data_IF_928067432678
#
_entry.id   IF_928067432678
#
_cell.length_a   1.000
_cell.length_b   1.000
_cell.length_c   1.000
_cell.angle_alpha   90.00
_cell.angle_beta   90.00
_cell.angle_gamma   90.00
#
_symmetry.space_group_name_H-M   'P 1'
#
loop_
_entity.id
_entity.type
_entity.pdbx_description
1 polymer ?
#
# COMPACT_ATOMS: atom_id res chain seq x y z
N UNK A 1 11.99 -6.17 -22.47
CA UNK A 1 12.12 -6.88 -20.91
C UNK A 1 13.47 -5.83 -20.04
N UNK A 2 13.10 -5.61 -18.82
CA UNK A 2 13.81 -5.47 -17.88
C UNK A 2 15.47 -6.32 -18.31
N UNK A 3 16.54 -5.74 -18.19
CA UNK A 3 17.54 -6.34 -17.80
C UNK A 3 17.97 -5.91 -16.89
N UNK A 4 18.61 -5.06 -16.60
CA UNK A 4 19.16 -4.61 -15.08
C UNK A 4 18.06 -3.22 -13.99
N UNK A 5 18.01 -4.26 -12.96
CA UNK A 5 16.77 -3.56 -12.34
C UNK A 5 17.11 -2.92 -11.27
N UNK A 6 16.76 -1.74 -10.59
CA UNK A 6 16.73 -1.39 -8.52
C UNK A 6 15.66 -1.19 -8.36
N UNK A 7 15.26 -2.21 -7.55
CA UNK A 7 13.90 -1.76 -6.31
C UNK A 7 14.03 -1.00 -5.53
N UNK A 8 12.92 -0.42 -5.16
CA UNK A 8 12.91 1.29 -3.98
C UNK A 8 11.66 0.31 -3.25
N UNK A 9 12.14 -0.06 -2.04
CA UNK A 9 10.89 -0.41 -0.88
C UNK A 9 11.68 -2.20 -0.57
N UNK A 10 11.72 -2.62 0.70
CA UNK A 10 11.98 -3.70 1.21
C UNK A 10 10.92 -4.30 2.05
N UNK A 11 9.83 -3.97 1.44
CA UNK A 11 8.49 -5.05 1.49
C UNK A 11 8.13 -6.07 1.16
N UNK A 12 7.35 -6.64 1.40
CA UNK A 12 7.43 -8.25 0.88
C UNK A 12 7.41 -8.46 -0.63
N UNK A 13 6.37 -7.32 -1.24
CA UNK A 13 6.38 -7.59 -2.68
C UNK A 13 7.85 -6.83 -3.41
N UNK A 14 8.65 -6.10 -2.88
CA UNK A 14 9.67 -5.59 -3.17
C UNK A 14 10.57 -7.09 -3.56
N UNK A 15 10.52 -7.88 -2.00
CA UNK A 15 11.45 -8.71 -2.11
C UNK A 15 10.98 -10.32 -2.78
N UNK A 16 10.05 -10.24 -2.76
CA UNK A 16 9.60 -11.20 -3.80
C UNK A 16 10.09 -10.97 -5.18
N UNK A 17 9.51 -9.91 -5.82
CA UNK A 17 10.11 -9.46 -7.19
C UNK A 17 11.38 -9.23 -7.58
N UNK A 18 12.37 -9.11 -6.28
CA UNK A 18 13.89 -9.02 -6.69
C UNK A 18 13.69 -10.68 -7.21
N UNK A 19 13.71 -11.68 -6.37
CA UNK A 19 13.69 -12.91 -6.73
C UNK A 19 12.78 -13.51 -8.20
N UNK A 20 12.03 -13.07 -8.47
CA UNK A 20 11.13 -13.10 -9.31
C UNK A 20 11.87 -12.85 -10.74
N UNK A 21 12.68 -11.52 -10.68
CA UNK A 21 13.34 -10.75 -11.75
C UNK A 21 14.47 -11.47 -11.98
N UNK A 22 14.80 -11.74 -11.31
CA UNK A 22 16.76 -12.55 -11.06
C UNK A 22 16.58 -14.03 -11.79
N UNK A 23 15.08 -14.77 -11.54
CA UNK A 23 14.79 -15.82 -12.05
C UNK A 23 14.83 -15.78 -13.67
N UNK A 24 13.50 -14.67 -14.15
CA UNK A 24 13.15 -14.29 -15.58
C UNK A 24 14.78 -14.00 -16.03
N UNK A 25 16.02 -13.87 -15.28
CA UNK A 25 17.23 -13.33 -16.15
C UNK A 25 17.78 -11.81 -16.25
N UNK A 26 16.77 -11.06 -15.73
CA UNK A 26 17.26 -9.53 -15.16
C UNK A 26 18.31 -9.53 -13.89
N UNK A 27 19.03 -8.38 -14.00
CA UNK A 27 19.72 -8.35 -12.91
C UNK A 27 19.77 -7.30 -12.11
N UNK A 28 19.30 -8.06 -10.72
CA UNK A 28 18.88 -6.79 -9.94
C UNK A 28 19.97 -6.40 -8.82
N UNK A 29 20.32 -5.09 -8.86
CA UNK A 29 21.33 -4.44 -8.63
C UNK A 29 21.22 -4.12 -7.44
N UNK A 30 20.19 -4.17 -6.68
CA UNK A 30 20.00 -4.01 -5.46
C UNK A 30 18.11 -3.79 -4.89
N UNK A 31 17.89 -3.98 -3.61
CA UNK A 31 16.94 -3.44 -2.68
C UNK A 31 17.15 -2.09 -1.76
N UNK A 32 16.57 -0.93 -2.15
CA UNK A 32 16.98 0.13 -1.08
C UNK A 32 15.50 0.53 -0.42
N UNK A 33 15.96 0.24 0.81
CA UNK A 33 15.13 0.83 1.88
C UNK A 33 15.49 2.36 2.51
N UNK A 34 14.48 3.28 2.75
CA UNK A 34 14.39 4.29 3.17
C UNK A 34 14.85 3.96 4.63
N UNK A 35 13.89 3.32 5.39
CA UNK A 35 13.77 2.85 6.67
C UNK A 35 15.25 2.66 7.12
N UNK A 36 15.48 1.75 8.43
CA UNK A 36 17.40 1.58 9.22
C UNK A 36 16.61 -0.04 9.13
N UNK A 37 15.19 -0.43 9.16
CA UNK A 37 14.91 -1.58 9.25
C UNK A 37 14.42 -2.50 8.09
N UNK A 38 14.53 -3.72 8.14
CA UNK A 38 13.49 -4.33 6.70
C UNK A 38 11.88 -4.29 7.13
N UNK A 39 11.27 -4.01 5.62
CA UNK A 39 9.77 -3.78 5.56
C UNK A 39 9.28 -4.65 5.42
N UNK A 40 9.66 -5.93 5.02
CA UNK A 40 9.25 -7.10 4.63
C UNK A 40 9.50 -8.41 5.77
N UNK A 41 9.30 -9.29 5.57
CA UNK A 41 9.04 -10.87 6.72
C UNK A 41 10.85 -11.00 5.92
N UNK A 42 11.49 -11.38 7.05
CA UNK A 42 12.49 -12.23 7.41
C UNK A 42 13.29 -13.47 6.50
N UNK A 43 11.56 -14.32 6.50
CA UNK A 43 11.61 -15.23 5.56
C UNK A 43 11.95 -15.28 3.84
N UNK A 44 11.24 -13.95 3.20
CA UNK A 44 11.27 -13.31 2.49
C UNK A 44 12.88 -12.68 1.85
N UNK A 45 13.26 -11.94 2.90
CA UNK A 45 14.37 -11.78 3.01
C UNK A 45 15.64 -12.81 2.37
N UNK A 46 15.33 -14.04 3.49
CA UNK A 46 16.40 -14.97 3.29
C UNK A 46 16.22 -15.26 2.06
N UNK A 47 14.80 -16.29 1.37
CA UNK A 47 14.80 -16.69 0.49
C UNK A 47 14.93 -15.70 -0.77
N UNK A 48 14.46 -14.50 -0.67
CA UNK A 48 14.41 -13.88 -2.04
C UNK A 48 15.46 -13.04 -2.70
N UNK A 49 16.48 -12.40 -0.91
CA UNK A 49 17.43 -11.64 -1.38
C UNK A 49 19.14 -12.74 -1.11
N UNK A 50 19.13 -13.02 0.01
CA UNK A 50 19.90 -14.26 0.70
C UNK A 50 20.78 -15.00 -0.57
N UNK A 51 19.53 -15.68 -0.59
CA UNK A 51 19.37 -17.09 -1.87
C UNK A 51 20.03 -16.68 -3.31
N UNK A 52 19.82 -15.32 -3.43
CA UNK A 52 20.16 -14.92 -4.69
C UNK A 52 21.13 -13.76 -4.70
N UNK A 53 22.03 -13.83 -3.86
CA UNK A 53 23.25 -12.67 -3.19
C UNK A 53 22.54 -11.25 -3.56
N UNK A 54 21.57 -10.92 -3.81
CA UNK A 54 20.67 -9.21 -4.51
C UNK A 54 21.08 -9.03 -2.76
N UNK A 55 22.03 -7.61 -3.11
CA UNK A 55 22.10 -6.68 -2.18
C UNK A 55 21.04 -5.95 -1.41
N UNK A 56 20.80 -5.53 0.16
CA UNK A 56 19.44 -5.19 0.78
C UNK A 56 20.71 -3.73 1.19
N UNK A 57 20.11 -2.80 0.76
CA UNK A 57 20.86 -1.02 1.65
C UNK A 57 19.54 -0.62 2.40
N UNK A 58 19.32 -0.25 3.53
CA UNK A 58 18.97 0.13 4.60
C UNK A 58 19.14 1.87 4.63
N UNK A 59 18.54 2.23 5.11
CA UNK A 59 18.78 3.95 5.11
C UNK A 59 19.09 5.02 3.44
N UNK A 60 18.84 4.13 2.53
CA UNK A 60 18.93 4.55 1.21
C UNK A 60 17.79 4.57 0.43
N UNK A 61 17.65 5.75 -0.38
CA UNK A 61 16.27 5.81 -1.17
C UNK A 61 16.65 6.72 -2.63
N UNK A 62 16.15 6.71 -3.80
CA UNK A 62 15.95 6.58 -4.83
C UNK A 62 15.76 8.82 -4.90
N UNK A 63 16.99 9.36 -5.28
CA UNK A 63 16.40 10.96 -5.25
C UNK A 63 16.54 11.93 -6.71
N UNK A 64 16.84 10.63 -7.83
CA UNK A 64 16.42 10.84 -8.84
C UNK A 64 16.68 10.08 -9.95
N UNK A 65 15.76 10.26 -11.09
CA UNK A 65 16.01 9.00 -12.38
C UNK A 65 16.71 9.78 -13.60
N UNK A 66 17.47 9.45 -14.62
CA UNK A 66 18.23 9.40 -15.54
C UNK A 66 17.60 9.03 -17.17
N UNK A 67 17.17 9.12 -17.95
CA UNK A 67 16.74 8.93 -18.78
C UNK A 67 15.56 9.60 -19.74
N UNK A 68 15.89 10.04 -21.27
CA UNK A 68 14.68 10.12 -21.94
C UNK A 68 13.80 10.00 -22.41
N UNK A 69 13.89 8.53 -23.27
CA UNK A 69 12.86 7.88 -23.56
C UNK A 69 12.50 6.64 -22.75
N UNK A 70 13.37 6.36 -21.94
CA UNK A 70 13.79 5.13 -21.25
C UNK A 70 14.68 5.54 -20.14
N UNK A 71 14.44 4.25 -18.87
CA UNK A 71 15.16 5.09 -17.84
C UNK A 71 16.88 4.51 -18.54
N UNK A 72 18.11 5.06 -17.95
CA UNK A 72 19.16 5.07 -18.25
C UNK A 72 20.17 4.70 -16.78
N UNK A 73 19.54 4.94 -16.10
CA UNK A 73 20.10 5.50 -14.63
C UNK A 73 19.55 5.63 -13.26
N UNK A 74 19.42 5.69 -12.20
CA UNK A 74 18.88 5.87 -10.94
C UNK A 74 20.17 6.75 -10.32
N UNK A 75 19.80 7.76 -9.15
CA UNK A 75 20.80 8.19 -8.45
C UNK A 75 20.04 8.15 -7.23
N UNK A 76 20.81 7.16 -6.03
CA UNK A 76 20.60 6.72 -4.68
C UNK A 76 20.95 7.53 -3.78
N UNK A 77 20.67 8.12 -2.75
CA UNK A 77 21.32 8.57 -1.43
C UNK A 77 20.76 8.05 -0.01
N UNK A 78 21.70 8.08 0.74
CA UNK A 78 21.80 7.90 1.81
C UNK A 78 20.85 8.92 2.85
N UNK A 79 20.36 8.69 3.78
CA UNK A 79 19.24 9.35 4.71
C UNK A 79 19.33 9.20 6.09
N UNK A 80 18.89 10.17 6.70
CA UNK A 80 18.63 9.74 8.12
C UNK A 80 17.89 8.96 8.53
N UNK A 81 17.13 9.46 9.66
CA UNK A 81 16.35 8.70 10.49
C UNK A 81 15.24 9.28 10.16
N UNK A 82 15.03 10.58 9.75
CA UNK A 82 13.85 11.52 9.60
C UNK A 82 13.92 11.37 8.06
N UNK A 83 14.42 10.33 7.22
CA UNK A 83 14.12 10.16 5.49
C UNK A 83 15.05 11.44 4.73
N UNK A 84 15.57 12.11 5.29
CA UNK A 84 16.18 13.45 4.89
C UNK A 84 17.24 12.75 3.99
N UNK A 85 17.57 13.01 2.92
CA UNK A 85 18.85 12.98 1.90
C UNK A 85 19.87 13.46 2.41
N UNK A 86 20.72 12.53 2.89
CA UNK A 86 22.68 12.90 3.48
C UNK A 86 23.15 13.69 1.98
N UNK A 87 23.38 15.09 1.97
CA UNK A 87 24.20 15.70 0.85
C UNK A 87 25.69 15.08 1.00
N UNK A 88 25.89 14.60 -0.27
CA UNK A 88 27.28 13.90 -0.54
C UNK A 88 27.66 12.45 -0.12
N UNK A 89 26.08 11.43 -0.08
CA UNK A 89 26.07 10.30 -0.24
C UNK A 89 25.42 10.23 -1.20
N UNK A 90 25.31 10.55 -2.36
CA UNK A 90 24.68 10.37 -4.08
C UNK A 90 25.92 9.24 -4.53
N UNK A 91 24.97 8.21 -4.94
CA UNK A 91 25.50 7.13 -5.74
C UNK A 91 24.53 6.75 -7.33
N UNK A 92 25.08 7.23 -8.26
CA UNK A 92 24.67 6.67 -9.78
C UNK A 92 24.66 5.37 -9.93
N UNK A 93 23.87 4.42 -9.97
CA UNK A 93 22.97 3.00 -10.63
C UNK A 93 22.62 3.27 -11.87
N UNK A 94 23.65 2.55 -12.81
CA UNK A 94 23.21 2.25 -14.36
C UNK A 94 22.02 1.34 -14.20
N UNK A 95 21.07 1.40 -14.54
CA UNK A 95 19.55 0.53 -14.72
C UNK A 95 18.70 0.65 -15.97
N UNK A 96 18.35 -0.27 -16.47
CA UNK A 96 16.88 0.09 -17.29
C UNK A 96 15.50 0.00 -16.49
N UNK A 97 14.95 -0.18 -15.69
CA UNK A 97 14.20 -0.18 -14.74
C UNK A 97 14.16 0.03 -13.18
N UNK A 98 13.43 0.84 -13.17
CA UNK A 98 13.41 1.18 -11.40
C UNK A 98 12.00 0.33 -10.92
N UNK A 99 11.84 -0.63 -10.03
CA UNK A 99 10.20 -1.16 -9.55
C UNK A 99 10.12 -0.22 -8.06
N UNK A 100 8.77 0.07 -8.50
CA UNK A 100 8.24 0.53 -6.80
C UNK A 100 7.43 -0.14 -6.26
N UNK A 101 7.97 -0.71 -5.04
CA UNK A 101 7.40 -1.27 -3.41
C UNK A 101 7.37 -0.11 -2.31
N UNK A 102 6.84 1.12 -2.63
CA UNK A 102 7.28 1.71 -1.55
C UNK A 102 5.67 2.02 -0.54
N UNK A 103 4.29 0.88 -0.80
CA UNK A 103 3.33 1.06 -0.57
C UNK A 103 2.21 1.24 -0.95
N UNK A 104 1.53 1.09 -0.93
CA UNK A 104 0.20 0.66 -2.32
C UNK A 104 -0.77 1.96 -1.44
N UNK A 105 -1.39 2.55 -2.36
CA UNK A 105 -2.20 3.87 -2.43
C UNK A 105 -3.98 3.63 -3.09
N UNK A 106 -4.66 3.49 -2.08
CA UNK A 106 -6.31 3.08 -2.26
C UNK A 106 -6.31 3.81 -3.52
N UNK A 107 -6.87 3.22 -4.51
CA UNK A 107 -7.64 3.52 -6.15
C UNK A 107 -8.73 3.64 -5.86
N UNK A 108 -9.22 5.18 -5.43
CA UNK A 108 -10.70 5.84 -5.36
C UNK A 108 -11.06 6.66 -6.63
N UNK A 109 -10.85 6.67 -7.62
CA UNK A 109 -11.17 7.88 -8.63
C UNK A 109 -12.42 7.48 -8.71
N UNK A 110 -12.68 6.51 -9.19
CA UNK A 110 -14.13 6.55 -9.05
C UNK A 110 -15.00 7.04 -7.63
N UNK A 111 -14.79 7.04 -6.96
CA UNK A 111 -15.54 7.36 -5.56
C UNK A 111 -15.71 8.94 -5.30
N UNK A 112 -14.61 9.66 -5.60
CA UNK A 112 -13.70 11.10 -5.83
C UNK A 112 -15.09 11.78 -6.73
N UNK A 113 -15.00 11.15 -7.72
CA UNK A 113 -15.75 11.42 -9.00
C UNK A 113 -17.37 11.71 -8.71
N UNK A 114 -17.68 10.45 -7.60
CA UNK A 114 -19.02 10.61 -7.01
C UNK A 114 -19.57 11.58 -6.03
N UNK A 115 -18.24 12.46 -5.65
CA UNK A 115 -17.98 12.93 -4.57
C UNK A 115 -18.65 12.60 -3.12
N UNK A 116 -17.87 10.94 -2.97
CA UNK A 116 -17.67 10.63 -1.73
C UNK A 116 -16.35 10.81 -1.24
N UNK A 117 -16.78 11.08 0.05
CA UNK A 117 -15.80 11.64 1.09
C UNK A 117 -14.56 10.39 1.28
N UNK A 118 -13.92 11.12 1.84
CA UNK A 118 -12.31 10.19 1.91
C UNK A 118 -12.21 10.40 3.00
N UNK A 119 -11.52 9.45 3.81
CA UNK A 119 -10.82 9.48 4.98
C UNK A 119 -9.91 9.36 5.16
N UNK A 120 -9.24 10.59 6.00
CA UNK A 120 -7.69 11.20 5.98
C UNK A 120 -6.72 10.41 6.14
N UNK A 121 -6.46 9.16 7.07
CA UNK A 121 -6.10 8.61 7.52
C UNK A 121 -5.82 7.16 6.90
N UNK A 122 -6.89 6.66 6.14
CA UNK A 122 -6.96 5.40 4.92
C UNK A 122 -6.89 5.71 4.00
N UNK A 123 -6.77 7.15 3.37
CA UNK A 123 -7.07 7.48 2.25
C UNK A 123 -8.18 6.50 1.34
N UNK A 124 -9.10 6.35 1.77
CA UNK A 124 -10.32 5.26 1.49
C UNK A 124 -11.78 6.39 1.63
N UNK A 125 -13.00 5.56 0.77
CA UNK A 125 -14.00 6.62 1.74
C UNK A 125 -14.18 6.14 2.95
N UNK A 126 -14.78 7.11 3.26
CA UNK A 126 -15.39 6.89 4.77
C UNK A 126 -16.51 6.45 4.59
N UNK A 127 -16.74 5.14 5.54
CA UNK A 127 -18.10 4.16 5.52
C UNK A 127 -18.53 3.88 6.64
N UNK A 128 -19.83 3.09 7.03
CA UNK A 128 -20.39 2.71 7.97
C UNK A 128 -19.91 1.29 7.92
N UNK A 129 -20.70 0.12 9.17
CA UNK A 129 -20.24 -1.03 9.27
C UNK A 129 -21.36 -2.15 8.69
N UNK A 130 -21.48 -1.62 7.87
CA UNK A 130 -21.73 -2.51 6.55
C UNK A 130 -21.50 -2.05 4.82
N UNK A 131 -20.22 -0.94 5.68
CA UNK A 131 -19.30 -0.56 4.24
C UNK A 131 -20.27 0.20 3.45
N UNK A 132 -21.32 0.77 3.38
CA UNK A 132 -21.96 1.30 2.66
C UNK A 132 -21.11 3.09 3.13
N UNK A 133 -21.01 3.93 1.89
CA UNK A 133 -20.48 5.02 1.89
C UNK A 133 -21.27 6.31 2.49
N UNK A 134 -21.00 7.74 2.48
CA UNK A 134 -21.55 8.39 3.00
C UNK A 134 -22.37 8.81 1.73
N UNK A 135 -22.21 7.91 0.56
CA UNK A 135 -23.42 8.04 -0.79
C UNK A 135 -24.60 7.53 -0.21
N UNK A 136 -25.90 6.86 -0.70
CA UNK A 136 -26.88 6.27 -0.21
C UNK A 136 -26.56 5.29 -1.58
N UNK A 137 -26.80 3.93 -0.96
CA UNK A 137 -26.25 2.66 -2.21
C UNK A 137 -25.29 2.82 -2.93
N UNK A 138 -23.91 2.74 -2.05
CA UNK A 138 -22.98 2.83 -3.09
C UNK A 138 -21.92 2.31 -1.68
N UNK A 139 -21.48 1.29 -1.91
CA UNK A 139 -20.73 0.03 -1.08
C UNK A 139 -19.16 0.26 -1.35
N UNK A 140 -18.33 0.29 -0.88
CA UNK A 140 -16.67 0.02 -0.57
C UNK A 140 -16.25 -1.41 0.04
N UNK A 141 -15.28 -1.86 -0.63
CA UNK A 141 -14.20 -2.81 0.19
C UNK A 141 -13.21 -3.01 -1.13
N UNK A 142 -12.48 -4.37 0.02
CA UNK A 142 -10.98 -4.46 -0.30
C UNK A 142 -9.83 -3.17 -0.42
N UNK A 143 -8.84 -2.94 -0.78
CA UNK A 143 -7.71 -2.24 -0.60
C UNK A 143 -8.08 -0.53 -1.25
N UNK A 144 -9.27 -0.82 -1.46
CA UNK A 144 -10.02 0.94 -2.20
C UNK A 144 -10.88 1.48 -0.80
N UNK A 145 -11.07 0.75 0.32
CA UNK A 145 -11.98 0.61 1.13
C UNK A 145 -10.67 1.21 2.18
N UNK A 146 -9.27 0.29 3.02
CA UNK A 146 -8.51 0.59 3.55
C UNK A 146 -7.67 -0.17 3.09
N UNK A 147 -6.34 -0.53 3.17
CA UNK A 147 -5.01 -1.42 2.59
C UNK A 147 -5.06 -2.34 3.74
N UNK A 148 -5.33 -3.55 3.10
CA UNK A 148 -4.88 -5.10 3.91
C UNK A 148 -3.79 -5.91 3.61
N UNK A 149 -2.85 -6.51 4.53
CA UNK A 149 -1.51 -7.10 4.29
C UNK A 149 -2.04 -8.09 3.67
N UNK A 150 -3.11 -8.74 5.00
CA UNK A 150 -3.89 -10.36 4.14
C UNK A 150 -5.05 -10.20 3.40
N UNK A 151 -4.96 -11.23 2.10
CA UNK A 151 -6.21 -11.08 1.38
C UNK A 151 -7.58 -11.70 2.08
N UNK A 152 -7.17 -12.15 3.32
CA UNK A 152 -8.30 -13.23 4.11
C UNK A 152 -9.05 -11.77 4.11
N UNK A 153 -8.68 -10.80 4.40
CA UNK A 153 -9.37 -9.32 5.47
C UNK A 153 -10.18 -8.86 4.18
N UNK A 154 -9.43 -8.61 2.81
CA UNK A 154 -10.41 -8.04 1.85
C UNK A 154 -11.52 -8.95 1.70
N UNK A 155 -11.15 -10.18 1.55
CA UNK A 155 -11.99 -11.51 1.35
C UNK A 155 -13.84 -11.02 2.69
N UNK A 156 -12.89 -11.05 3.70
CA UNK A 156 -14.12 -10.99 4.78
C UNK A 156 -15.11 -8.89 4.63
N UNK A 157 -14.04 -8.62 4.30
CA UNK A 157 -14.66 -7.38 3.73
C UNK A 157 -15.97 -6.97 2.96
N UNK A 158 -15.32 -7.98 1.83
CA UNK A 158 -15.79 -7.89 0.50
C UNK A 158 -17.17 -8.86 0.85
N UNK A 159 -17.08 -9.76 1.55
CA UNK A 159 -18.33 -10.62 2.11
C UNK A 159 -19.37 -9.51 2.87
N UNK A 160 -18.74 -8.66 3.84
CA UNK A 160 -19.83 -7.66 4.57
C UNK A 160 -20.29 -7.08 3.64
N UNK A 161 -19.43 -6.15 2.86
CA UNK A 161 -19.84 -5.60 1.60
C UNK A 161 -21.11 -5.95 0.56
N UNK A 162 -20.98 -6.80 0.04
CA UNK A 162 -21.78 -7.64 -0.84
C UNK A 162 -23.29 -8.00 0.00
N UNK A 163 -23.04 -8.75 1.29
CA UNK A 163 -24.45 -9.20 2.23
C UNK A 163 -25.59 -7.65 2.24
N UNK A 164 -24.28 -6.76 2.93
CA UNK A 164 -25.15 -5.50 3.20
C UNK A 164 -25.88 -4.97 1.63
N UNK A 165 -25.29 -4.98 0.80
CA UNK A 165 -25.20 -3.98 -0.42
C UNK A 165 -26.60 -5.28 -1.44
N UNK A 166 -26.75 -6.35 -0.97
CA UNK A 166 -27.81 -6.98 -1.88
C UNK A 166 -29.10 -6.78 -0.78
N UNK A 167 -29.25 -6.39 0.66
CA UNK A 167 -30.18 -6.31 1.43
C UNK A 167 -30.30 -4.82 1.40
N UNK A 168 -29.61 -3.65 0.86
CA UNK A 168 -29.91 -2.75 0.77
C UNK A 168 -31.26 -2.11 0.74
N UNK A 169 -31.80 -1.34 1.05
CA UNK A 169 -33.13 -0.28 0.99
C UNK A 169 -32.94 0.77 1.31
N UNK A 170 -33.42 2.06 0.51
CA UNK A 170 -33.47 3.15 1.12
C UNK A 170 -34.33 3.74 1.97
N UNK A 171 -33.23 4.18 2.90
CA UNK A 171 -33.34 4.40 4.51
C UNK A 171 -32.83 5.69 4.94
N UNK A 172 -33.43 6.74 6.01
CA UNK A 172 -32.83 7.61 6.45
C UNK A 172 -31.27 6.74 7.59
N UNK A 173 -30.10 7.05 7.34
CA UNK A 173 -29.02 6.38 8.70
C UNK A 173 -29.10 7.21 9.28
N UNK A 174 -28.95 6.68 10.34
CA UNK A 174 -28.35 7.41 11.74
C UNK A 174 -27.07 7.50 11.55
N UNK A 175 -25.78 7.97 11.54
CA UNK A 175 -24.66 7.74 11.45
C UNK A 175 -24.08 7.93 12.81
N UNK A 176 -23.24 7.36 13.49
CA UNK A 176 -22.20 7.84 14.99
C UNK A 176 -20.85 7.79 14.13
N UNK A 177 -20.09 8.55 14.89
CA UNK A 177 -19.03 8.17 13.96
C UNK A 177 -18.07 7.13 15.06
N UNK A 178 -17.07 6.32 14.77
CA UNK A 178 -16.03 5.78 15.76
C UNK A 178 -15.14 6.83 15.96
N UNK A 179 -15.02 7.15 17.48
CA UNK A 179 -14.15 7.38 17.57
C UNK A 179 -12.61 6.46 18.25
N UNK A 180 -11.33 7.13 18.53
CA UNK A 180 -10.18 6.30 18.96
C UNK A 180 -9.45 7.27 19.75
N UNK A 181 -8.43 6.74 20.57
CA UNK A 181 -8.19 6.89 22.00
C UNK A 181 -6.56 7.77 21.40
N UNK A 182 -6.33 7.37 20.29
CA UNK A 182 -4.58 7.66 19.92
C UNK A 182 -4.03 6.64 20.22
N UNK A 183 -4.10 5.66 21.03
CA UNK A 183 -3.63 4.56 20.82
C UNK A 183 -3.21 3.55 19.28
N UNK A 184 -4.63 3.79 18.75
CA UNK A 184 -4.79 3.55 17.28
C UNK A 184 -4.82 4.47 16.45
N UNK A 185 -4.08 4.16 15.27
CA UNK A 185 -3.75 4.77 14.22
C UNK A 185 -5.07 5.53 13.39
N UNK A 186 -5.99 4.32 13.19
CA UNK A 186 -7.29 5.01 12.50
C UNK A 186 -8.19 3.57 13.02
N UNK A 187 -9.67 3.81 12.80
CA UNK A 187 -10.43 3.25 12.73
C UNK A 187 -10.96 2.55 11.27
N UNK A 188 -11.83 1.10 11.32
CA UNK A 188 -12.17 0.59 10.30
C UNK A 188 -13.08 0.16 10.42
N UNK A 189 -14.61 -0.02 10.44
CA UNK A 189 -15.03 1.58 9.27
C UNK A 189 -15.34 2.71 10.02
N UNK A 190 -15.79 3.96 9.88
CA UNK A 190 -15.67 4.80 10.28
C UNK A 190 -16.68 5.92 11.10
N UNK A 191 -18.02 5.00 10.93
CA UNK A 191 -19.29 5.19 11.39
C UNK A 191 -20.13 3.83 11.67
N UNK A 192 -21.18 3.86 12.76
CA UNK A 192 -21.80 3.09 12.76
C UNK A 192 -23.15 3.70 12.55
N UNK A 193 -23.85 2.86 11.63
CA UNK A 193 -25.44 3.17 11.65
C UNK A 193 -26.61 2.50 12.35
N UNK A 194 -26.81 3.13 13.25
CA UNK A 194 -27.78 2.66 14.81
C UNK A 194 -28.88 2.68 13.69
N UNK A 195 -29.62 3.19 12.35
CA UNK A 195 -31.04 2.11 11.74
C UNK A 195 -30.72 1.41 11.09
N UNK A 196 -29.29 0.26 11.01
CA UNK A 196 -29.45 -1.13 10.73
C UNK A 196 -30.33 -1.74 11.30
N UNK A 197 -30.61 -2.92 10.77
CA UNK A 197 -31.55 -4.36 12.22
C UNK A 197 -30.43 -4.96 12.65
N UNK A 198 -29.47 -5.00 11.54
CA UNK A 198 -28.72 -6.07 12.11
C UNK A 198 -27.92 -5.96 13.42
N UNK A 199 -27.29 -5.92 14.43
CA UNK A 199 -26.68 -5.76 15.63
C UNK A 199 -25.92 -6.64 15.87
N UNK A 200 -25.26 -7.56 14.47
CA UNK A 200 -24.75 -8.77 14.87
C UNK A 200 -23.40 -8.47 13.60
N UNK A 201 -22.24 -7.71 13.97
CA UNK A 201 -21.21 -8.16 13.13
C UNK A 201 -20.37 -8.96 14.13
N UNK A 202 -20.57 -10.55 13.29
CA UNK A 202 -19.61 -11.58 13.84
C UNK A 202 -18.01 -11.22 13.53
#
# INVERSE_FOLDING_TARGET
PAKKCVILGSGDIGLIMARRLTLEGAVVEGVYEAKKDLGGLLRNYSQCLMDFNIPLHTQTTCTRVFGEKRLSAVEVCAVDDDMNPLEGSERIIECDSLILSVGLIPENELAEKLGIVTDKETNGPAADHCHQTMVDGVFVCGNAFHVNDLVDYVSLGAKTAGKCAALYSKKIRKLIPILHDGYFAYCVPQFIDMSANEKKVD
#
